data_IF_750326178521
#
_entry.id   IF_750326178521
#
_cell.length_a   1.000
_cell.length_b   1.000
_cell.length_c   1.000
_cell.angle_alpha   90.00
_cell.angle_beta   90.00
_cell.angle_gamma   90.00
#
_symmetry.space_group_name_H-M   'P 1'
#
loop_
_entity.id
_entity.type
_entity.pdbx_description
1 polymer ?
#
# COMPACT_ATOMS: atom_id res chain seq x y z
N UNK A 1 22.85 -12.42 20.63
CA UNK A 1 21.54 -11.61 20.68
C UNK A 1 20.90 -12.53 19.59
N UNK A 2 19.46 -12.43 20.32
CA UNK A 2 18.78 -12.85 19.03
C UNK A 2 18.52 -11.71 17.89
N UNK A 3 18.29 -12.35 16.26
CA UNK A 3 17.72 -11.02 15.77
C UNK A 3 16.66 -10.31 16.10
N UNK A 4 16.03 -9.33 15.75
CA UNK A 4 14.86 -9.08 15.93
C UNK A 4 14.00 -9.14 14.68
N UNK A 5 12.65 -10.07 14.98
CA UNK A 5 11.40 -10.85 14.26
C UNK A 5 10.88 -9.62 14.06
N UNK A 6 10.70 -9.88 12.39
CA UNK A 6 10.10 -8.59 11.64
C UNK A 6 8.60 -9.09 10.95
N UNK A 7 7.79 -9.04 10.81
CA UNK A 7 6.35 -9.02 9.89
C UNK A 7 6.45 -8.70 8.93
N UNK A 8 7.41 -9.24 7.73
CA UNK A 8 7.60 -9.49 6.48
C UNK A 8 7.46 -10.90 6.09
N UNK A 9 6.86 -10.99 4.86
CA UNK A 9 7.01 -12.01 3.94
C UNK A 9 7.91 -12.00 2.71
N UNK A 10 8.64 -12.72 2.83
CA UNK A 10 9.72 -13.26 1.47
C UNK A 10 9.15 -14.05 -0.09
N UNK A 11 7.86 -13.92 0.17
CA UNK A 11 6.69 -14.86 -0.73
C UNK A 11 5.54 -14.51 -0.52
N UNK A 12 4.79 -14.48 -1.58
CA UNK A 12 2.97 -14.58 -1.41
C UNK A 12 2.36 -15.45 -2.42
N UNK A 13 1.51 -16.10 -2.71
CA UNK A 13 0.54 -16.71 -3.55
C UNK A 13 0.17 -16.46 -4.63
N UNK A 14 0.83 -16.56 -5.48
CA UNK A 14 0.39 -16.15 -7.10
C UNK A 14 -0.22 -17.41 -7.41
N UNK A 15 -1.56 -17.23 -7.55
CA UNK A 15 -2.84 -18.34 -7.61
C UNK A 15 -2.43 -18.72 -9.46
N UNK A 16 -2.29 -20.06 -10.16
CA UNK A 16 -2.79 -20.03 -11.37
C UNK A 16 -3.44 -19.47 -12.15
N UNK A 17 -4.79 -19.15 -11.31
CA UNK A 17 -6.40 -18.35 -12.03
C UNK A 17 -6.57 -17.13 -11.41
N UNK A 18 -5.44 -16.77 -10.52
CA UNK A 18 -5.26 -14.91 -10.38
C UNK A 18 -5.72 -14.06 -11.34
N UNK A 19 -5.84 -14.22 -12.64
CA UNK A 19 -5.98 -13.66 -13.95
C UNK A 19 -7.60 -13.40 -14.16
N UNK A 20 -7.95 -14.90 -13.88
CA UNK A 20 -9.59 -14.72 -13.58
C UNK A 20 -10.31 -13.63 -12.90
N UNK A 21 -10.01 -13.86 -11.75
CA UNK A 21 -10.23 -13.08 -10.50
C UNK A 21 -10.88 -11.68 -10.60
N UNK A 22 -11.91 -11.40 -10.37
CA UNK A 22 -12.72 -10.29 -10.98
C UNK A 22 -11.31 -8.33 -10.88
N UNK A 23 -10.94 -8.48 -9.41
CA UNK A 23 -10.06 -7.59 -9.90
C UNK A 23 -9.09 -7.32 -10.62
N UNK A 24 -8.70 -8.58 -11.08
CA UNK A 24 -7.56 -8.73 -12.28
C UNK A 24 -8.65 -8.52 -13.48
N UNK A 25 -9.03 -9.24 -13.75
CA UNK A 25 -10.47 -8.94 -14.99
C UNK A 25 -10.59 -7.29 -15.30
N UNK A 26 -11.52 -7.00 -14.67
CA UNK A 26 -11.33 -5.04 -14.04
C UNK A 26 -10.19 -4.46 -14.70
N UNK A 27 -8.78 -4.75 -13.98
CA UNK A 27 -7.80 -3.72 -14.23
C UNK A 27 -7.02 -4.14 -15.36
N UNK A 28 -7.27 -5.21 -16.28
CA UNK A 28 -6.65 -5.46 -17.36
C UNK A 28 -7.37 -5.02 -18.43
N UNK A 29 -8.82 -5.22 -17.92
CA UNK A 29 -10.09 -4.27 -18.77
C UNK A 29 -9.59 -2.54 -19.45
N UNK A 30 -9.40 -2.44 -18.45
CA UNK A 30 -9.11 -0.66 -18.24
C UNK A 30 -8.15 -0.32 -18.61
N UNK A 31 -6.38 -0.59 -18.20
CA UNK A 31 -5.38 -0.11 -17.33
C UNK A 31 -4.33 -1.62 -17.94
N UNK A 32 -4.54 -2.61 -19.09
CA UNK A 32 -3.83 -3.93 -19.92
C UNK A 32 -3.02 -4.16 -18.75
N UNK A 33 -1.33 -4.76 -19.24
CA UNK A 33 -0.67 -4.69 -18.45
C UNK A 33 0.12 -4.02 -17.13
N UNK A 34 -0.83 -3.01 -17.01
CA UNK A 34 -0.02 -1.94 -16.38
C UNK A 34 -0.90 -1.83 -15.15
N UNK A 35 -2.14 -2.09 -15.68
CA UNK A 35 -3.47 -2.75 -14.10
C UNK A 35 -2.97 -4.15 -13.57
N UNK A 36 -2.31 -4.98 -14.12
CA UNK A 36 -1.68 -6.15 -13.67
C UNK A 36 -0.68 -6.10 -12.99
N UNK A 37 0.42 -5.13 -14.02
CA UNK A 37 2.02 -5.21 -13.40
C UNK A 37 1.67 -4.26 -11.60
N UNK A 38 0.78 -3.22 -11.80
CA UNK A 38 0.37 -2.85 -10.71
C UNK A 38 0.13 -3.40 -9.73
N UNK A 39 -0.89 -4.25 -9.59
CA UNK A 39 -1.63 -5.35 -8.68
C UNK A 39 -0.20 -6.07 -8.40
N UNK A 40 0.05 -6.86 -8.77
CA UNK A 40 1.21 -7.72 -8.11
C UNK A 40 2.72 -6.64 -7.87
N UNK A 41 2.79 -5.74 -7.73
CA UNK A 41 3.93 -4.94 -7.30
C UNK A 41 3.09 -4.55 -6.10
N UNK A 42 2.05 -3.96 -6.03
CA UNK A 42 1.31 -3.78 -4.87
C UNK A 42 1.17 -4.86 -3.71
N UNK A 43 1.19 -5.91 -4.03
CA UNK A 43 0.97 -7.22 -3.29
C UNK A 43 2.68 -7.40 -2.81
N UNK A 44 3.89 -7.57 -3.65
CA UNK A 44 5.12 -7.70 -3.62
C UNK A 44 5.59 -6.89 -2.33
N UNK A 45 4.99 -4.99 -2.57
CA UNK A 45 5.60 -4.23 -1.74
C UNK A 45 5.04 -4.60 -0.36
N UNK A 46 3.71 -4.66 -0.35
CA UNK A 46 2.56 -4.97 1.19
C UNK A 46 3.49 -6.55 1.67
N UNK A 47 3.82 -6.76 0.83
CA UNK A 47 4.59 -8.61 1.92
C UNK A 47 5.56 -8.51 2.45
N UNK A 48 6.61 -7.59 1.81
CA UNK A 48 8.17 -6.95 1.84
C UNK A 48 7.38 -5.60 3.04
N UNK A 49 6.65 -5.14 3.17
CA UNK A 49 6.40 -4.50 4.30
C UNK A 49 6.38 -4.42 5.72
N UNK A 50 6.68 -4.03 7.08
CA UNK A 50 6.65 -4.65 8.03
C UNK A 50 4.93 -4.40 8.71
N UNK A 51 4.39 -5.80 9.15
CA UNK A 51 3.17 -5.39 9.22
C UNK A 51 2.29 -5.11 7.94
N UNK A 52 2.70 -5.20 6.62
CA UNK A 52 2.04 -5.57 5.41
C UNK A 52 1.26 -4.72 5.24
N UNK A 53 1.43 -3.09 5.81
CA UNK A 53 0.92 -2.02 5.45
C UNK A 53 1.69 -1.10 4.40
N UNK A 54 1.59 -0.13 3.38
CA UNK A 54 2.45 0.89 3.24
C UNK A 54 1.54 2.09 3.65
N UNK A 55 2.48 3.27 4.15
CA UNK A 55 2.66 4.04 4.69
C UNK A 55 2.62 5.63 3.23
N UNK A 56 1.89 6.16 2.68
CA UNK A 56 2.11 6.97 1.23
C UNK A 56 1.91 8.22 2.45
N UNK A 57 1.15 9.01 3.44
CA UNK A 57 1.64 10.29 3.80
C UNK A 57 2.78 10.56 3.42
N UNK A 58 3.71 10.42 3.16
CA UNK A 58 5.04 11.03 2.54
C UNK A 58 5.09 10.79 1.52
N UNK A 59 4.84 12.27 0.41
CA UNK A 59 4.65 11.79 -0.98
C UNK A 59 6.15 11.26 -1.87
N UNK A 60 7.15 11.99 -1.15
CA UNK A 60 8.29 10.15 -1.34
C UNK A 60 8.49 9.09 -1.49
N UNK A 61 7.35 8.43 -0.80
CA UNK A 61 7.24 7.03 -0.54
C UNK A 61 6.51 6.54 -1.80
N UNK A 62 5.21 7.26 -1.73
CA UNK A 62 4.13 7.75 -2.87
C UNK A 62 4.81 7.60 -4.12
N UNK A 63 5.74 8.14 -4.74
CA UNK A 63 6.34 8.53 -6.04
C UNK A 63 7.28 7.11 -5.98
N UNK A 64 8.31 6.81 -4.96
CA UNK A 64 8.92 5.90 -5.35
C UNK A 64 8.34 4.72 -5.82
N UNK A 65 6.95 4.42 -4.80
CA UNK A 65 6.41 3.25 -5.02
C UNK A 65 5.71 3.52 -6.55
N UNK A 66 5.36 4.13 -7.27
CA UNK A 66 4.88 4.81 -8.70
C UNK A 66 5.82 4.07 -9.52
N UNK A 67 7.16 4.95 -9.40
CA UNK A 67 8.34 4.27 -10.01
C UNK A 67 9.01 2.90 -10.14
N UNK A 68 8.22 2.26 -9.22
CA UNK A 68 8.57 0.62 -9.39
C UNK A 68 7.03 -0.23 -10.06
N UNK A 69 5.95 0.62 -9.75
CA UNK A 69 5.15 0.21 -10.34
C UNK A 69 4.88 -0.12 -12.42
N UNK A 70 5.89 1.43 -12.55
CA UNK A 70 5.72 2.06 -13.92
C UNK A 70 4.99 3.04 -14.56
N UNK A 71 3.40 3.35 -13.73
CA UNK A 71 2.80 3.91 -14.30
C UNK A 71 3.41 5.41 -13.39
N UNK A 72 2.56 6.44 -14.34
CA UNK A 72 2.27 8.18 -13.90
C UNK A 72 1.11 7.93 -12.98
N UNK A 73 1.80 9.46 -12.14
CA UNK A 73 0.59 9.49 -10.80
C UNK A 73 -0.83 9.46 -10.94
N UNK A 74 -1.46 9.73 -12.35
CA UNK A 74 -2.82 9.56 -12.41
C UNK A 74 -3.03 8.17 -12.45
N UNK A 75 -2.43 7.63 -13.47
CA UNK A 75 -2.59 5.94 -13.46
C UNK A 75 -2.59 5.53 -12.20
N UNK A 76 -1.78 5.61 -11.47
CA UNK A 76 -2.07 5.08 -10.62
C UNK A 76 -2.43 5.18 -9.35
N UNK A 77 -3.50 6.47 -9.58
CA UNK A 77 -4.62 7.30 -8.68
C UNK A 77 -5.69 6.71 -8.83
N UNK A 78 -6.01 6.65 -9.99
CA UNK A 78 -7.33 5.65 -10.72
C UNK A 78 -6.98 4.49 -10.36
N UNK A 79 -5.97 3.45 -10.42
CA UNK A 79 -5.97 1.81 -10.19
C UNK A 79 -6.01 1.83 -8.80
N UNK A 80 -5.50 2.72 -7.86
CA UNK A 80 -6.06 2.53 -6.50
C UNK A 80 -7.49 3.09 -6.07
N UNK A 81 -7.77 4.20 -6.65
CA UNK A 81 -9.88 3.97 -6.52
C UNK A 81 -10.36 2.63 -7.07
N UNK A 82 -9.86 2.14 -8.21
CA UNK A 82 -10.72 1.15 -8.81
C UNK A 82 -10.76 -0.11 -7.87
N UNK A 83 -9.60 -0.24 -6.90
CA UNK A 83 -9.28 -1.19 -6.01
C UNK A 83 -9.95 -1.07 -4.61
N UNK A 84 -10.25 -0.08 -4.58
CA UNK A 84 -10.46 0.36 -3.09
C UNK A 84 -12.42 0.38 -3.47
N UNK A 85 -13.13 0.75 -5.01
CA UNK A 85 -14.13 0.89 -5.59
C UNK A 85 -14.62 -0.67 -5.41
N UNK A 86 -13.44 -1.68 -5.75
CA UNK A 86 -13.44 -3.29 -5.93
C UNK A 86 -13.32 -4.00 -4.55
N UNK A 87 -13.26 -3.17 -3.40
CA UNK A 87 -13.15 -3.78 -2.13
C UNK A 87 -11.48 -4.53 -1.44
N UNK A 88 -10.83 -4.51 -2.93
CA UNK A 88 -9.75 -5.30 -2.58
C UNK A 88 -8.41 -4.62 -2.05
N UNK A 89 -8.60 -3.03 -1.57
CA UNK A 89 -7.70 -2.28 -1.37
C UNK A 89 -8.76 -1.54 0.42
N UNK A 90 -8.39 -1.48 1.74
CA UNK A 90 -9.03 -0.77 2.90
C UNK A 90 -9.35 0.62 2.42
N UNK A 91 -11.00 0.99 2.34
CA UNK A 91 -11.06 2.29 1.81
C UNK A 91 -10.79 3.46 3.59
N UNK A 92 -11.16 3.36 4.03
CA UNK A 92 -10.78 3.97 5.53
C UNK A 92 -9.12 4.41 5.50
N UNK A 93 -8.86 3.43 5.43
CA UNK A 93 -7.10 3.72 5.51
C UNK A 93 -6.36 4.45 3.87
N UNK A 94 -6.98 4.04 2.74
CA UNK A 94 -6.68 4.62 1.38
C UNK A 94 -6.58 5.93 1.79
N UNK A 95 -8.19 6.47 2.08
CA UNK A 95 -8.58 8.02 2.67
C UNK A 95 -7.19 8.48 3.57
N UNK A 96 -6.88 8.00 4.55
CA UNK A 96 -5.57 8.36 5.45
C UNK A 96 -4.45 8.13 4.57
N UNK A 97 -4.32 7.88 3.64
CA UNK A 97 -2.99 7.27 2.55
C UNK A 97 -2.25 6.19 3.50
N UNK A 98 -2.83 5.53 3.85
CA UNK A 98 -2.29 4.31 3.90
C UNK A 98 -2.95 2.64 3.53
N UNK A 99 -2.15 1.98 3.00
CA UNK A 99 -2.92 0.85 1.58
C UNK A 99 -2.47 -0.22 2.96
N UNK A 100 -3.50 -1.15 3.17
CA UNK A 100 -3.68 -2.09 3.57
C UNK A 100 -4.50 -3.58 2.47
N UNK A 101 -4.28 -4.83 2.25
CA UNK A 101 -4.97 -5.72 1.28
C UNK A 101 -5.56 -6.73 2.53
N UNK A 102 -6.98 -6.88 2.85
CA UNK A 102 -6.63 -7.80 4.15
C UNK A 102 -6.31 -9.55 3.29
N UNK A 103 -7.21 -9.87 1.87
CA UNK A 103 -6.73 -10.99 1.19
C UNK A 103 -5.34 -11.45 1.40
N UNK A 104 -4.52 -10.45 0.96
CA UNK A 104 -2.79 -11.09 0.99
C UNK A 104 -2.48 -11.70 2.46
N UNK A 105 -2.86 -10.45 3.65
CA UNK A 105 -2.68 -10.68 4.84
C UNK A 105 -3.26 -12.79 5.39
N UNK A 106 -4.38 -12.56 4.82
CA UNK A 106 -4.96 -14.35 4.71
C UNK A 106 -4.79 -14.87 4.19
N UNK A 107 -3.86 -14.75 3.21
CA UNK A 107 -3.12 -15.63 2.23
C UNK A 107 -1.64 -15.51 2.84
N UNK A 108 -1.21 -15.04 3.85
CA UNK A 108 0.20 -15.73 4.04
C UNK A 108 -0.17 -15.78 5.75
N UNK A 109 -1.49 -16.23 6.35
CA UNK A 109 -1.53 -16.48 7.76
C UNK A 109 -1.02 -17.91 8.01
N UNK A 110 -0.67 -18.94 7.08
CA UNK A 110 0.26 -19.98 7.75
C UNK A 110 1.68 -19.80 7.60
N UNK A 111 2.36 -18.68 6.74
CA UNK A 111 3.30 -18.29 7.35
C UNK A 111 3.67 -17.83 8.78
N UNK A 112 2.24 -17.09 9.68
CA UNK A 112 2.67 -16.51 10.85
C UNK A 112 1.69 -17.38 11.70
N UNK A 113 1.28 -18.70 11.32
CA UNK A 113 0.94 -19.85 12.15
C UNK A 113 2.45 -20.87 12.20
N UNK A 114 3.01 -20.88 11.46
CA UNK A 114 4.14 -21.44 11.44
C UNK A 114 5.58 -20.91 11.73
N UNK A 115 5.65 -20.02 12.05
CA UNK A 115 6.17 -18.58 12.97
C UNK A 115 5.90 -18.60 14.53
N UNK A 116 4.86 -19.25 14.69
CA UNK A 116 4.26 -19.27 16.38
C UNK A 116 4.06 -17.36 16.75
N UNK A 117 3.34 -17.21 15.55
CA UNK A 117 3.05 -15.38 16.28
C UNK A 117 1.57 -15.31 15.81
N UNK A 118 1.19 -13.97 16.25
CA UNK A 118 0.01 -13.44 15.85
C UNK A 118 0.48 -12.93 14.54
N UNK A 119 -1.37 -13.43 13.46
CA UNK A 119 -0.70 -12.84 11.90
C UNK A 119 -1.23 -10.77 12.39
N UNK A 120 -0.36 -10.05 11.29
CA UNK A 120 -0.49 -8.51 11.51
C UNK A 120 -2.32 -8.33 11.09
N UNK A 121 -2.12 -7.27 11.93
CA UNK A 121 -3.89 -6.59 12.05
C UNK A 121 -4.22 -5.21 10.98
N UNK A 122 -5.27 -5.15 10.52
CA UNK A 122 -5.53 -4.33 10.04
C UNK A 122 -5.56 -2.80 10.87
N UNK A 123 -4.48 -1.90 10.35
CA UNK A 123 -3.92 -0.64 10.97
C UNK A 123 -5.13 -0.08 11.47
N UNK A 124 -5.55 0.80 13.07
CA UNK A 124 -6.35 1.67 13.87
C UNK A 124 -6.30 3.00 13.52
N UNK A 125 -6.71 4.04 12.42
CA UNK A 125 -6.34 5.22 12.27
C UNK A 125 -6.36 5.94 14.04
N UNK A 126 -5.46 6.74 14.16
CA UNK A 126 -5.65 7.45 15.37
C UNK A 126 -5.48 8.74 14.79
N UNK A 127 -5.74 9.93 15.68
CA UNK A 127 -5.45 11.63 15.24
C UNK A 127 -4.27 12.22 15.42
N UNK A 128 -3.46 11.40 16.26
CA UNK A 128 -2.00 11.89 16.58
C UNK A 128 -0.98 10.67 16.36
N UNK A 129 -0.23 10.74 15.11
CA UNK A 129 0.84 10.23 14.36
C UNK A 129 0.63 8.64 14.21
N UNK A 130 1.88 7.85 13.88
CA UNK A 130 1.16 6.51 13.22
C UNK A 130 1.18 5.90 14.41
N UNK A 131 0.28 4.41 13.45
CA UNK A 131 -0.27 3.24 14.12
C UNK A 131 0.55 2.46 15.20
N UNK A 132 0.27 2.35 16.23
CA UNK A 132 0.76 1.10 17.40
C UNK A 132 0.23 -0.14 17.13
N UNK A 133 0.69 -0.91 16.11
CA UNK A 133 0.51 -2.17 16.62
C UNK A 133 0.97 -2.97 18.19
N UNK A 134 -0.21 -3.48 18.63
CA UNK A 134 -0.07 -4.15 20.12
C UNK A 134 1.37 -4.80 20.51
N UNK A 135 2.14 -3.95 21.04
CA UNK A 135 3.96 -3.95 21.25
C UNK A 135 3.51 -4.40 23.03
N UNK A 136 4.02 -5.73 23.54
CA UNK A 136 4.61 -5.47 24.68
C UNK A 136 6.16 -5.72 24.51
N UNK A 137 6.43 -4.90 25.45
CA UNK A 137 8.03 -4.02 25.50
C UNK A 137 8.78 -4.81 26.30
N UNK A 138 10.40 -4.90 25.75
CA UNK A 138 11.70 -4.00 26.46
C UNK A 138 12.75 -4.28 25.86
N UNK A 139 14.12 -3.59 25.51
CA UNK A 139 14.51 -2.23 25.57
C UNK A 139 15.56 -1.66 25.04
N UNK A 140 15.50 -0.34 24.98
CA UNK A 140 17.30 0.89 24.90
C UNK A 140 18.29 -0.14 24.31
N UNK A 141 18.80 0.60 23.15
CA UNK A 141 20.43 0.82 22.64
C UNK A 141 20.73 2.10 21.53
N UNK A 142 21.55 2.35 21.55
CA UNK A 142 21.90 3.68 20.79
C UNK A 142 23.32 2.83 19.82
N UNK A 143 22.62 3.59 18.33
CA UNK A 143 23.97 3.84 17.70
C UNK A 143 23.81 2.82 16.30
N UNK A 144 24.58 2.99 15.50
CA UNK A 144 24.81 4.49 14.59
C UNK A 144 24.70 4.47 13.04
N UNK A 145 24.53 5.54 12.43
CA UNK A 145 24.62 6.13 11.18
C UNK A 145 25.51 4.77 10.23
N UNK A 146 24.88 5.35 8.88
CA UNK A 146 25.13 4.57 7.46
C UNK A 146 25.00 5.10 6.36
N UNK A 147 25.89 5.98 5.97
CA UNK A 147 25.53 6.66 4.42
C UNK A 147 25.41 6.39 3.62
N UNK A 148 24.63 6.79 2.30
CA UNK A 148 24.47 6.47 0.86
C UNK A 148 24.13 8.04 0.01
N UNK A 149 25.30 8.41 -1.07
CA UNK A 149 25.62 9.38 -1.24
C UNK A 149 24.01 9.93 -2.46
N UNK A 150 23.33 10.97 -2.64
CA UNK A 150 22.60 11.69 -3.66
C UNK A 150 23.04 11.92 -4.78
N UNK A 151 22.47 11.37 -5.37
CA UNK A 151 22.70 11.96 -6.99
C UNK A 151 21.45 13.03 -7.00
N UNK A 152 21.94 14.53 -7.53
CA UNK A 152 20.71 15.22 -8.21
C UNK A 152 20.66 14.65 -9.68
N UNK A 153 19.34 14.47 -9.58
CA UNK A 153 18.61 14.95 -10.88
C UNK A 153 17.56 16.23 -11.27
N UNK A 154 17.30 16.67 -12.21
CA UNK A 154 16.95 18.18 -12.58
C UNK A 154 14.99 18.47 -12.42
N UNK A 155 14.70 19.42 -12.18
CA UNK A 155 13.71 20.07 -11.97
C UNK A 155 12.76 19.98 -13.13
N UNK A 156 11.61 18.56 -13.18
CA UNK A 156 10.85 18.85 -13.51
C UNK A 156 9.57 19.53 -13.07
N UNK A 157 8.34 20.45 -13.60
CA UNK A 157 7.33 21.03 -13.29
C UNK A 157 6.35 20.22 -12.10
N UNK A 158 6.73 20.65 -10.93
CA UNK A 158 6.19 20.28 -9.83
C UNK A 158 4.46 20.48 -9.39
N UNK A 159 3.27 19.83 -9.09
CA UNK A 159 2.19 19.70 -9.06
C UNK A 159 1.92 18.62 -7.67
N UNK A 160 1.78 18.91 -6.29
CA UNK A 160 1.46 18.34 -5.42
C UNK A 160 0.54 17.53 -5.22
N UNK A 161 0.67 16.34 -4.63
CA UNK A 161 -0.15 15.72 -4.30
C UNK A 161 -1.53 15.93 -3.53
N UNK A 162 -1.48 17.04 -2.87
CA UNK A 162 -2.40 17.27 -1.98
C UNK A 162 -3.76 18.18 -3.10
N UNK A 163 -3.21 18.80 -4.53
CA UNK A 163 -4.53 19.51 -5.03
C UNK A 163 -5.26 18.13 -5.65
N UNK A 164 -5.13 16.79 -5.86
CA UNK A 164 -6.19 15.86 -6.29
C UNK A 164 -6.59 15.80 -5.66
N UNK A 165 -8.27 15.78 -5.84
CA UNK A 165 -9.06 15.53 -5.40
C UNK A 165 -9.42 14.12 -4.84
N UNK A 166 -9.36 13.85 -3.66
CA UNK A 166 -9.45 12.59 -3.01
C UNK A 166 -11.36 12.89 -2.70
N UNK A 167 -11.70 11.75 -2.33
CA UNK A 167 -13.36 11.66 -2.14
C UNK A 167 -13.85 11.68 -0.75
N UNK A 168 -13.88 13.29 -0.24
CA UNK A 168 -13.99 13.38 1.33
C UNK A 168 -15.63 13.75 1.04
N UNK A 169 -16.24 12.98 1.36
CA UNK A 169 -18.00 13.79 1.85
C UNK A 169 -18.87 14.18 1.11
N UNK A 170 -19.44 13.66 0.46
CA UNK A 170 -21.25 13.84 0.19
C UNK A 170 -21.51 14.78 -1.15
N UNK A 171 -22.78 14.59 -1.74
CA UNK A 171 -23.59 15.73 -2.91
C UNK A 171 -22.69 16.92 -3.18
N UNK A 172 -22.88 16.63 -4.82
CA UNK A 172 -22.30 17.37 -5.97
C UNK A 172 -22.76 17.27 -7.00
N UNK A 173 -23.38 16.20 -7.58
CA UNK A 173 -24.11 15.55 -8.46
C UNK A 173 -25.31 15.59 -8.88
N UNK A 174 -26.18 16.26 -8.18
CA UNK A 174 -27.37 16.47 -8.08
C UNK A 174 -28.11 17.54 -8.96
N UNK A 175 -27.43 18.37 -9.76
CA UNK A 175 -27.35 20.11 -10.29
C UNK A 175 -27.28 20.38 -11.51
N UNK A 176 -27.31 19.32 -12.22
CA UNK A 176 -26.52 19.37 -13.57
C UNK A 176 -27.88 18.83 -15.20
N UNK A 177 -29.01 18.21 -14.21
CA UNK A 177 -30.12 17.88 -15.09
C UNK A 177 -30.92 18.71 -14.36
N UNK A 178 -31.77 20.33 -14.84
CA UNK A 178 -32.19 20.71 -15.01
C UNK A 178 -32.19 21.99 -15.88
#
# INVERSE_FOLDING_TARGET
MARPQKDVVDYFPHDANASAGDTLTVLQSRFGNDGYAFWFKLLEKLASAEGHYIDCRNPTKWHLFLAKTGVNELTGVEIMKLLVEMQAIDKELWESKLIWCQNLVDNVSDVYKNRRRKIPQKPIITERKPITTGNNTLTTGRGTQSKVKYSKVNKSIYIPYSEYPMPSSLLAIEQHLR
#
